data_IF_385588108668
#
_entry.id   IF_385588108668
#
_cell.length_a   1.000
_cell.length_b   1.000
_cell.length_c   1.000
_cell.angle_alpha   90.00
_cell.angle_beta   90.00
_cell.angle_gamma   90.00
#
_symmetry.space_group_name_H-M   'P 1'
#
loop_
_entity.id
_entity.type
_entity.pdbx_description
1 polymer ?
#
# COMPACT_ATOMS: atom_id res chain seq x y z
N UNK A 1 -29.41 -35.64 -29.48
CA UNK A 1 -27.91 -35.63 -29.30
C UNK A 1 -27.19 -35.19 -30.07
N UNK A 2 -27.28 -35.15 -31.35
CA UNK A 2 -26.55 -34.70 -32.43
C UNK A 2 -26.67 -32.89 -32.45
N UNK A 3 -27.86 -32.18 -32.10
CA UNK A 3 -27.66 -31.15 -31.78
C UNK A 3 -26.58 -30.61 -30.38
N UNK A 4 -26.42 -31.31 -29.21
CA UNK A 4 -25.65 -30.98 -28.41
C UNK A 4 -23.94 -31.07 -28.87
N UNK A 5 -24.07 -32.21 -29.81
CA UNK A 5 -22.65 -32.20 -30.04
C UNK A 5 -22.16 -30.97 -30.74
N UNK A 6 -23.04 -30.67 -31.94
CA UNK A 6 -23.11 -29.32 -32.49
C UNK A 6 -22.36 -28.29 -31.97
N UNK A 7 -23.41 -27.90 -31.02
CA UNK A 7 -23.33 -27.18 -29.98
C UNK A 7 -21.77 -26.47 -29.70
N UNK A 8 -21.66 -27.47 -28.49
CA UNK A 8 -20.31 -28.17 -28.25
C UNK A 8 -19.11 -27.45 -29.36
N UNK A 9 -19.28 -28.26 -30.50
CA UNK A 9 -18.44 -28.08 -31.33
C UNK A 9 -18.12 -26.68 -31.64
N UNK A 10 -18.89 -25.74 -31.93
CA UNK A 10 -19.10 -24.17 -32.27
C UNK A 10 -18.19 -23.76 -31.67
N UNK A 11 -18.56 -23.37 -30.10
CA UNK A 11 -17.70 -22.99 -28.98
C UNK A 11 -16.03 -23.07 -28.87
N UNK A 12 -15.69 -24.18 -29.39
CA UNK A 12 -14.63 -24.81 -29.69
C UNK A 12 -13.73 -24.17 -30.83
N UNK A 13 -14.44 -24.19 -31.71
CA UNK A 13 -14.10 -23.53 -33.25
C UNK A 13 -13.55 -22.16 -32.83
N UNK A 14 -15.30 -21.72 -32.24
CA UNK A 14 -14.60 -19.97 -32.25
C UNK A 14 -13.60 -19.51 -31.47
N UNK A 15 -13.38 -20.26 -30.53
CA UNK A 15 -11.79 -20.10 -29.71
C UNK A 15 -10.50 -20.55 -30.25
N UNK A 16 -10.59 -21.36 -31.42
CA UNK A 16 -9.88 -21.78 -32.43
C UNK A 16 -9.57 -20.79 -33.60
N UNK A 17 -10.71 -20.29 -34.07
CA UNK A 17 -10.51 -19.24 -34.80
C UNK A 17 -9.53 -17.93 -34.16
N UNK A 18 -10.36 -17.35 -32.67
CA UNK A 18 -9.61 -16.23 -31.95
C UNK A 18 -8.24 -16.25 -31.66
N UNK A 19 -8.03 -17.67 -31.56
CA UNK A 19 -6.38 -18.02 -31.32
C UNK A 19 -5.85 -17.64 -32.43
N UNK A 20 -6.24 -18.60 -33.61
CA UNK A 20 -5.44 -18.18 -34.42
C UNK A 20 -5.58 -16.71 -35.46
N UNK A 21 -6.11 -15.92 -35.04
CA UNK A 21 -6.41 -14.53 -35.52
C UNK A 21 -5.31 -13.67 -34.48
N UNK A 22 -5.45 -13.82 -33.47
CA UNK A 22 -4.74 -13.71 -32.25
C UNK A 22 -3.30 -13.87 -32.41
N UNK A 23 -2.37 -15.23 -33.08
CA UNK A 23 -1.72 -15.65 -33.48
C UNK A 23 -1.02 -14.72 -34.35
N UNK A 24 -1.52 -14.66 -35.30
CA UNK A 24 -1.74 -13.94 -36.89
C UNK A 24 -1.12 -12.74 -36.53
N UNK A 25 -1.63 -12.34 -35.51
CA UNK A 25 -1.65 -10.50 -35.30
C UNK A 25 -0.30 -10.48 -34.35
N UNK A 26 -0.57 -10.85 -33.63
CA UNK A 26 1.16 -10.83 -33.27
C UNK A 26 2.70 -11.36 -33.75
N UNK A 27 1.96 -12.29 -34.61
CA UNK A 27 3.13 -12.35 -35.57
C UNK A 27 3.35 -10.94 -36.61
N UNK A 28 2.12 -10.64 -37.11
CA UNK A 28 2.56 -9.34 -37.77
C UNK A 28 3.12 -8.27 -37.05
N UNK A 29 3.26 -8.09 -35.93
CA UNK A 29 2.96 -6.89 -35.28
C UNK A 29 4.62 -7.18 -34.91
N UNK A 30 5.32 -8.31 -35.10
CA UNK A 30 6.20 -8.97 -34.24
C UNK A 30 6.58 -8.72 -33.22
N UNK A 31 6.00 -9.37 -32.11
CA UNK A 31 5.75 -8.84 -31.05
C UNK A 31 6.94 -9.59 -30.40
N UNK A 32 7.87 -9.31 -29.31
CA UNK A 32 8.91 -10.20 -28.38
C UNK A 32 8.05 -11.75 -27.79
N UNK A 33 8.60 -12.67 -27.95
CA UNK A 33 8.31 -13.56 -27.14
C UNK A 33 8.05 -13.85 -26.17
N UNK A 34 8.58 -12.72 -25.55
CA UNK A 34 7.67 -13.08 -23.75
C UNK A 34 6.51 -12.57 -23.55
N UNK A 35 6.25 -11.34 -24.93
CA UNK A 35 4.79 -10.90 -24.58
C UNK A 35 3.92 -11.66 -25.18
N UNK A 36 4.52 -12.62 -26.40
CA UNK A 36 3.56 -13.57 -27.26
C UNK A 36 3.10 -14.53 -25.72
N UNK A 37 4.13 -14.95 -25.03
CA UNK A 37 3.64 -16.02 -23.82
C UNK A 37 2.90 -15.81 -23.51
N UNK A 38 2.64 -14.02 -22.84
CA UNK A 38 1.99 -13.49 -21.65
C UNK A 38 0.60 -13.44 -22.38
N UNK A 39 0.40 -12.92 -23.26
CA UNK A 39 -1.02 -12.95 -24.46
C UNK A 39 -1.46 -14.44 -24.37
N UNK A 40 -0.81 -15.51 -24.64
CA UNK A 40 -1.20 -16.89 -24.89
C UNK A 40 -1.49 -17.44 -23.52
N UNK A 41 -0.77 -16.91 -22.33
CA UNK A 41 -1.47 -17.41 -20.73
C UNK A 41 -2.56 -16.60 -20.46
N UNK A 42 -2.41 -15.61 -21.20
CA UNK A 42 -3.92 -14.40 -20.45
C UNK A 42 -5.21 -15.44 -21.31
N UNK A 43 -5.08 -15.53 -22.53
CA UNK A 43 -5.91 -16.09 -23.07
C UNK A 43 -6.63 -17.49 -22.91
N UNK A 44 -5.40 -17.75 -22.50
CA UNK A 44 -5.56 -19.73 -22.36
C UNK A 44 -6.90 -19.68 -20.80
N UNK A 45 -5.82 -18.86 -19.74
CA UNK A 45 -6.77 -17.86 -18.49
C UNK A 45 -8.44 -18.14 -18.33
N UNK A 46 -8.27 -16.91 -19.15
CA UNK A 46 -9.81 -16.47 -19.78
C UNK A 46 -10.64 -17.28 -20.03
N UNK A 47 -10.38 -18.26 -20.87
CA UNK A 47 -11.12 -19.05 -21.50
C UNK A 47 -11.45 -20.19 -20.95
N UNK A 48 -10.26 -20.74 -19.71
CA UNK A 48 -10.85 -21.37 -18.79
C UNK A 48 -11.83 -21.00 -17.87
N UNK A 49 -11.17 -19.81 -17.32
CA UNK A 49 -12.08 -18.44 -16.36
C UNK A 49 -14.06 -18.61 -16.77
N UNK A 50 -14.33 -18.07 -17.92
CA UNK A 50 -15.21 -17.67 -18.63
C UNK A 50 -15.74 -18.82 -19.11
N UNK A 51 -15.41 -19.93 -19.83
CA UNK A 51 -16.02 -20.55 -20.85
C UNK A 51 -16.37 -19.97 -22.00
N UNK A 52 -15.92 -18.68 -22.68
CA UNK A 52 -15.93 -18.51 -23.78
C UNK A 52 -17.02 -17.07 -23.51
N UNK A 53 -17.52 -17.33 -22.21
CA UNK A 53 -19.23 -16.66 -21.72
C UNK A 53 -18.46 -15.09 -21.95
N UNK A 54 -18.30 -14.11 -22.65
CA UNK A 54 -18.94 -13.10 -22.28
C UNK A 54 -19.75 -12.26 -21.54
N UNK A 55 -19.48 -12.09 -19.88
CA UNK A 55 -19.93 -12.12 -19.03
C UNK A 55 -21.24 -10.23 -19.64
N UNK A 56 -20.50 -8.96 -19.44
CA UNK A 56 -20.78 -8.04 -20.09
C UNK A 56 -21.86 -7.93 -21.08
N UNK A 57 -21.45 -8.81 -22.28
CA UNK A 57 -22.45 -9.02 -23.58
C UNK A 57 -24.00 -9.96 -23.53
N UNK A 58 -23.49 -10.59 -22.35
CA UNK A 58 -24.68 -11.50 -21.47
C UNK A 58 -25.36 -10.56 -20.72
N UNK A 59 -24.97 -9.89 -20.15
CA UNK A 59 -25.71 -8.71 -19.15
C UNK A 59 -26.45 -7.80 -19.81
N UNK A 60 -25.54 -7.24 -20.64
CA UNK A 60 -26.41 -6.33 -22.19
C UNK A 60 -27.87 -6.70 -22.49
N UNK A 61 -27.71 -8.29 -22.82
CA UNK A 61 -29.01 -8.86 -23.23
C UNK A 61 -30.28 -8.90 -22.21
N UNK A 62 -29.99 -8.70 -20.60
CA UNK A 62 -31.14 -9.08 -20.42
C UNK A 62 -31.88 -7.42 -19.99
N UNK A 63 -32.95 -7.30 -19.45
CA UNK A 63 -33.59 -6.19 -18.84
C UNK A 63 -32.89 -5.08 -18.08
N UNK A 64 -33.24 -4.03 -17.83
CA UNK A 64 -31.84 -3.26 -16.58
C UNK A 64 -32.53 -3.85 -15.25
N UNK A 65 -33.28 -4.28 -15.00
CA UNK A 65 -33.64 -4.55 -13.40
C UNK A 65 -33.10 -5.95 -12.87
N UNK A 66 -33.22 -6.65 -13.76
CA UNK A 66 -32.14 -8.44 -13.78
C UNK A 66 -30.60 -7.89 -13.77
N UNK A 67 -30.27 -7.36 -14.47
CA UNK A 67 -29.11 -7.04 -14.60
C UNK A 67 -28.49 -6.08 -13.65
N UNK A 68 -29.59 -5.63 -12.93
CA UNK A 68 -28.95 -4.78 -11.10
C UNK A 68 -28.80 -5.92 -10.82
N UNK A 69 -29.77 -6.54 -10.61
CA UNK A 69 -29.94 -7.64 -9.13
C UNK A 69 -28.93 -8.42 -9.28
N UNK A 70 -28.88 -9.13 -10.58
CA UNK A 70 -27.52 -9.70 -11.09
C UNK A 70 -25.93 -9.52 -10.29
N UNK A 71 -25.98 -8.01 -10.76
CA UNK A 71 -24.64 -7.37 -10.41
C UNK A 71 -24.35 -7.07 -9.07
N UNK A 72 -25.60 -6.65 -8.40
CA UNK A 72 -26.04 -6.36 -7.02
C UNK A 72 -25.92 -8.18 -6.11
N UNK A 73 -26.21 -9.19 -6.78
CA UNK A 73 -25.29 -10.79 -5.99
C UNK A 73 -24.16 -10.57 -5.81
N UNK A 74 -23.81 -10.72 -7.47
CA UNK A 74 -22.40 -10.98 -7.30
C UNK A 74 -21.32 -9.76 -6.65
N UNK A 75 -21.60 -8.75 -6.35
CA UNK A 75 -20.55 -7.48 -5.86
C UNK A 75 -20.90 -7.47 -4.24
N UNK A 76 -22.25 -7.02 -3.84
CA UNK A 76 -22.35 -6.53 -2.53
C UNK A 76 -21.65 -6.56 -1.85
N UNK A 77 -21.43 -8.04 -1.33
CA UNK A 77 -20.70 -8.70 -0.47
C UNK A 77 -19.38 -8.17 -0.31
N UNK A 78 -18.50 -7.94 -1.78
CA UNK A 78 -17.34 -7.86 -1.74
C UNK A 78 -16.97 -6.01 -1.68
N UNK A 79 -18.10 -5.50 -2.02
CA UNK A 79 -18.18 -3.77 -1.68
C UNK A 79 -18.51 -3.38 -0.29
N UNK A 80 -19.40 -4.43 0.74
CA UNK A 80 -19.23 -4.11 1.93
C UNK A 80 -18.03 -4.69 2.56
N UNK A 81 -17.34 -5.34 1.97
CA UNK A 81 -16.13 -5.36 2.85
C UNK A 81 -15.03 -4.03 2.96
N UNK A 82 -14.58 -3.07 2.12
CA UNK A 82 -14.67 -1.64 2.36
C UNK A 82 -15.55 -0.69 3.24
N UNK A 83 -14.53 -1.06 3.95
CA UNK A 83 -15.15 -0.44 5.39
C UNK A 83 -15.64 1.07 5.48
N UNK A 84 -15.11 1.86 4.25
CA UNK A 84 -15.85 3.05 4.10
C UNK A 84 -17.55 2.96 3.42
N UNK A 85 -17.39 2.12 2.36
CA UNK A 85 -19.01 1.43 1.72
C UNK A 85 -19.83 0.71 2.62
N UNK A 86 -19.20 0.38 3.31
CA UNK A 86 -20.32 0.05 4.88
C UNK A 86 -21.44 0.99 5.29
N UNK A 87 -20.55 1.90 5.41
CA UNK A 87 -21.62 3.12 6.33
C UNK A 87 -22.17 3.71 5.26
N UNK A 88 -22.37 3.26 4.29
CA UNK A 88 -22.98 4.14 2.50
C UNK A 88 -24.49 3.64 2.70
N UNK A 89 -25.27 4.80 2.04
CA UNK A 89 -26.74 3.76 1.90
C UNK A 89 -26.54 3.09 0.93
N UNK A 90 -27.81 2.04 0.79
CA UNK A 90 -27.94 1.10 -0.28
C UNK A 90 -27.64 1.31 -1.33
N UNK A 91 -28.44 2.83 -1.88
CA UNK A 91 -28.39 2.90 -3.57
C UNK A 91 -27.23 3.63 -3.58
N UNK A 92 -26.56 3.48 -2.76
CA UNK A 92 -25.08 4.09 -3.38
C UNK A 92 -24.32 3.09 -3.52
N UNK A 93 -24.62 1.88 -2.41
CA UNK A 93 -23.88 0.78 -3.04
C UNK A 93 -24.16 -0.16 -4.44
N UNK A 94 -25.46 0.30 -4.64
CA UNK A 94 -26.38 -0.66 -5.66
C UNK A 94 -25.23 0.38 -6.95
N UNK A 95 -25.02 1.78 -6.76
CA UNK A 95 -24.65 2.39 -8.04
C UNK A 95 -23.04 2.61 -8.48
N UNK A 96 -22.77 1.86 -7.33
CA UNK A 96 -21.02 0.92 -7.41
C UNK A 96 -21.03 0.17 -7.91
N UNK A 97 -22.23 -1.28 -7.47
CA UNK A 97 -22.00 -2.72 -7.72
C UNK A 97 -22.11 -2.35 -9.60
N UNK A 98 -23.35 -1.55 -10.29
CA UNK A 98 -23.43 -1.02 -11.53
C UNK A 98 -22.09 -0.98 -12.36
N UNK A 99 -21.51 -0.34 -11.89
CA UNK A 99 -20.12 0.12 -11.87
C UNK A 99 -18.96 -0.47 -12.37
N UNK A 100 -19.06 -2.20 -11.62
CA UNK A 100 -17.81 -2.95 -11.35
C UNK A 100 -18.20 -3.69 -12.83
N UNK A 101 -16.92 -3.56 -13.04
CA UNK A 101 -16.32 -4.90 -14.06
C UNK A 101 -15.68 -6.36 -13.85
N UNK A 102 -15.59 -7.17 -14.58
CA UNK A 102 -14.95 -7.99 -13.91
C UNK A 102 -14.01 -8.31 -14.86
N UNK A 103 -12.46 -8.47 -13.88
CA UNK A 103 -10.75 -8.56 -14.19
C UNK A 103 -10.43 -9.66 -13.96
N UNK A 104 -9.37 -9.75 -14.66
CA UNK A 104 -8.84 -11.08 -14.90
C UNK A 104 -7.31 -10.50 -15.53
N UNK A 105 -6.27 -11.52 -13.87
CA UNK A 105 -4.78 -11.12 -14.06
C UNK A 105 -4.13 -12.58 -13.89
N UNK A 106 -2.91 -12.53 -14.76
CA UNK A 106 -2.06 -13.71 -14.64
C UNK A 106 -1.25 -13.96 -13.76
N UNK A 107 -0.85 -14.63 -13.55
CA UNK A 107 0.51 -15.00 -12.57
C UNK A 107 1.59 -13.69 -13.15
N UNK A 108 2.43 -13.11 -12.48
CA UNK A 108 3.28 -12.45 -12.83
C UNK A 108 3.16 -11.46 -13.23
N UNK A 109 2.22 -10.67 -13.42
CA UNK A 109 1.44 -9.95 -13.97
C UNK A 109 1.60 -8.29 -13.11
N UNK A 110 2.13 -7.26 -13.29
CA UNK A 110 1.98 -6.16 -12.27
C UNK A 110 0.82 -5.17 -12.86
N UNK A 111 0.09 -4.69 -11.49
CA UNK A 111 -1.01 -4.67 -11.96
C UNK A 111 -1.15 -3.11 -11.65
N UNK A 112 -0.13 -2.59 -10.58
CA UNK A 112 0.15 -1.32 -9.95
C UNK A 112 1.50 -1.04 -9.55
N UNK A 113 1.91 -0.19 -10.20
CA UNK A 113 3.23 0.13 -9.75
C UNK A 113 3.64 1.39 -8.56
N UNK A 114 4.06 1.40 -8.04
CA UNK A 114 4.74 2.61 -7.23
C UNK A 114 5.15 3.85 -7.72
N UNK A 115 4.49 5.17 -7.73
CA UNK A 115 4.59 6.27 -8.28
C UNK A 115 3.88 6.30 -9.59
N UNK A 116 2.93 5.30 -10.24
CA UNK A 116 2.00 5.02 -11.33
C UNK A 116 0.72 5.67 -11.33
N UNK A 117 -0.36 6.33 -11.94
CA UNK A 117 -1.29 7.08 -11.51
C UNK A 117 -2.10 5.81 -11.62
N UNK A 118 -3.39 5.28 -10.38
CA UNK A 118 -4.13 4.70 -10.08
C UNK A 118 -5.18 5.27 -11.20
N UNK A 119 -5.86 3.94 -11.86
CA UNK A 119 -6.63 4.63 -12.74
C UNK A 119 -7.84 3.55 -12.29
N UNK A 120 -7.96 3.00 -11.41
CA UNK A 120 -8.83 1.66 -11.09
C UNK A 120 -8.59 1.02 -9.65
N UNK A 121 -9.69 0.69 -8.83
CA UNK A 121 -9.78 0.21 -7.41
C UNK A 121 -10.23 -1.67 -7.90
N UNK A 122 -9.34 -2.67 -6.93
CA UNK A 122 -9.41 -3.42 -7.40
C UNK A 122 -9.98 -4.51 -6.46
N UNK A 123 -11.23 -5.64 -6.67
CA UNK A 123 -11.78 -5.89 -5.20
C UNK A 123 -11.77 -7.77 -5.32
N UNK A 124 -10.47 -8.35 -4.81
CA UNK A 124 -10.59 -9.32 -5.32
C UNK A 124 -11.31 -10.78 -4.57
N UNK A 125 -11.55 -11.46 -5.59
CA UNK A 125 -12.60 -12.98 -5.68
C UNK A 125 -11.96 -14.04 -5.50
N UNK A 126 -10.56 -14.28 -6.12
CA UNK A 126 -10.01 -15.18 -6.07
C UNK A 126 -8.46 -14.98 -6.69
N UNK A 127 -7.29 -15.88 -5.95
CA UNK A 127 -6.40 -15.27 -6.20
C UNK A 127 -5.63 -14.48 -4.82
N UNK A 128 -4.35 -14.14 -5.24
CA UNK A 128 -3.46 -13.48 -4.21
C UNK A 128 -2.31 -12.45 -5.09
N UNK A 129 -2.35 -11.39 -4.36
CA UNK A 129 -1.44 -10.60 -4.76
C UNK A 129 -0.03 -9.98 -3.45
N UNK A 130 1.09 -9.82 -4.29
CA UNK A 130 1.68 -9.45 -3.42
C UNK A 130 1.97 -7.79 -3.41
N UNK A 131 2.14 -7.21 -2.42
CA UNK A 131 1.90 -5.33 -2.20
C UNK A 131 3.47 -5.49 -1.70
N UNK A 132 4.41 -4.36 -2.32
CA UNK A 132 5.30 -4.30 -1.92
C UNK A 132 5.47 -2.58 -2.07
N UNK A 133 6.03 -1.98 -0.80
CA UNK A 133 6.00 -0.24 -1.03
C UNK A 133 7.69 0.07 -0.49
N UNK A 134 8.52 0.92 -1.33
CA UNK A 134 9.73 1.10 -0.40
C UNK A 134 9.79 2.42 -0.54
N UNK A 135 8.12 3.52 -0.30
CA UNK A 135 8.23 4.87 -0.13
C UNK A 135 9.39 5.37 -0.59
N UNK A 136 9.03 5.44 -2.33
CA UNK A 136 10.03 6.23 -2.79
C UNK A 136 10.80 5.97 -3.32
N UNK A 137 11.86 4.68 -3.03
CA UNK A 137 13.49 4.25 -2.83
C UNK A 137 14.22 4.58 -1.63
N UNK A 138 13.66 4.52 -0.58
CA UNK A 138 14.37 5.16 1.02
C UNK A 138 14.72 3.95 1.62
N UNK A 139 16.26 4.20 1.56
CA UNK A 139 17.32 2.94 1.25
C UNK A 139 17.06 2.58 3.39
N UNK A 140 16.48 0.96 3.54
CA UNK A 140 16.43 0.51 4.81
C UNK A 140 14.92 0.58 4.81
N UNK A 141 14.02 0.75 4.15
CA UNK A 141 12.49 0.88 3.87
C UNK A 141 11.88 -0.11 2.98
N UNK A 142 11.32 -1.07 3.50
CA UNK A 142 11.15 -2.22 2.49
C UNK A 142 9.37 -2.89 3.42
N UNK A 143 7.79 -2.70 2.89
CA UNK A 143 6.65 -3.21 3.21
C UNK A 143 6.40 -3.72 2.48
N UNK A 144 5.94 -5.23 3.11
CA UNK A 144 5.02 -6.12 1.93
C UNK A 144 4.20 -6.64 2.78
N UNK A 145 2.92 -6.98 1.75
CA UNK A 145 2.08 -7.50 2.31
C UNK A 145 1.31 -8.34 1.14
N UNK A 146 0.56 -9.59 1.56
CA UNK A 146 -0.09 -10.17 0.64
C UNK A 146 -1.69 -10.09 0.95
N UNK A 147 -2.50 -9.83 0.20
CA UNK A 147 -4.02 -9.30 -0.33
C UNK A 147 -4.00 -10.80 -1.27
N UNK A 148 -5.31 -11.15 -0.77
CA UNK A 148 -6.08 -12.09 -0.39
C UNK A 148 -7.33 -11.71 -1.17
N UNK A 149 -8.49 -13.09 -1.34
CA UNK A 149 -9.68 -12.89 -1.82
C UNK A 149 -10.77 -12.01 -0.59
N UNK A 150 -11.19 -11.14 -1.03
CA UNK A 150 -11.88 -10.17 -0.54
C UNK A 150 -10.88 -8.82 0.26
N UNK A 151 -9.99 -8.93 0.24
CA UNK A 151 -9.21 -7.43 0.27
C UNK A 151 -9.62 -7.17 -1.11
N UNK A 152 -8.92 -5.99 -1.27
CA UNK A 152 -8.80 -5.00 -1.77
C UNK A 152 -7.49 -4.09 -2.36
N UNK A 153 -7.31 -3.22 -3.16
CA UNK A 153 -6.63 -2.44 -3.72
C UNK A 153 -6.88 -0.75 -4.25
N UNK A 154 -5.92 -0.09 -4.91
CA UNK A 154 -6.77 1.28 -5.08
C UNK A 154 -6.95 2.04 -4.44
N UNK A 155 -6.67 1.80 -2.86
CA UNK A 155 -7.18 2.92 -2.11
C UNK A 155 -7.03 4.19 -2.12
N UNK A 156 -6.20 4.34 -2.34
CA UNK A 156 -5.44 6.36 -3.24
C UNK A 156 -7.07 6.77 -3.59
N UNK A 157 -7.67 6.15 -4.39
CA UNK A 157 -8.61 6.75 -5.00
C UNK A 157 -9.95 6.92 -4.36
N UNK A 158 -10.25 6.51 -3.05
CA UNK A 158 -10.72 7.19 -2.22
C UNK A 158 -11.03 8.18 -1.97
N UNK A 159 -9.31 8.73 -1.44
CA UNK A 159 -9.39 10.09 -0.79
C UNK A 159 -9.07 10.96 -1.88
N UNK A 160 -9.14 10.92 -3.22
CA UNK A 160 -8.92 11.51 -4.42
C UNK A 160 -10.88 11.43 -4.98
N UNK A 161 -11.56 10.62 -5.12
CA UNK A 161 -12.56 10.55 -5.39
C UNK A 161 -13.56 11.56 -4.64
N UNK A 162 -12.83 11.53 -3.36
CA UNK A 162 -13.35 12.41 -2.10
C UNK A 162 -13.48 13.93 -1.86
N UNK A 163 -12.37 14.15 -2.16
CA UNK A 163 -11.90 15.67 -2.32
C UNK A 163 -12.63 16.69 -3.40
N UNK A 164 -13.71 17.62 -2.53
CA UNK A 164 -14.44 18.24 -3.41
C UNK A 164 -13.62 19.31 -4.17
N UNK A 165 -12.28 19.26 -4.16
CA UNK A 165 -11.14 20.53 -4.65
C UNK A 165 -11.29 20.11 -6.07
N UNK A 166 -11.74 20.91 -7.40
CA UNK A 166 -11.53 20.44 -8.37
C UNK A 166 -9.94 20.33 -8.88
N UNK A 167 -9.13 21.11 -7.60
CA UNK A 167 -7.46 21.40 -8.36
C UNK A 167 -6.73 19.87 -8.59
N UNK A 168 -7.36 18.89 -8.11
CA UNK A 168 -6.60 17.26 -8.41
C UNK A 168 -7.21 16.68 -9.56
N UNK A 169 -7.42 17.48 -11.16
CA UNK A 169 -7.69 16.94 -11.94
C UNK A 169 -6.69 15.18 -12.47
N UNK A 170 -5.45 15.27 -12.06
CA UNK A 170 -4.83 14.08 -12.13
C UNK A 170 -5.06 13.51 -11.08
N UNK A 171 -5.08 11.81 -11.80
CA UNK A 171 -5.12 10.39 -10.97
C UNK A 171 -4.22 11.18 -9.55
N UNK A 172 -4.59 10.20 -8.30
CA UNK A 172 -3.48 10.12 -7.54
C UNK A 172 -2.35 8.70 -8.01
N UNK A 173 -1.25 9.09 -7.16
CA UNK A 173 -0.03 8.10 -7.28
C UNK A 173 -0.53 6.80 -7.14
N UNK A 174 0.20 5.94 -7.19
CA UNK A 174 0.11 4.70 -6.33
C UNK A 174 1.12 4.86 -5.51
N UNK A 175 0.87 4.15 -3.67
CA UNK A 175 2.09 4.10 -2.70
C UNK A 175 2.79 3.03 -2.65
N UNK A 176 2.40 2.11 -3.96
CA UNK A 176 2.76 0.61 -3.45
C UNK A 176 2.62 0.12 -5.29
N UNK A 177 3.96 -1.22 -5.00
CA UNK A 177 3.82 -1.98 -6.63
C UNK A 177 2.87 -3.48 -6.38
N UNK A 178 1.95 -3.98 -7.16
CA UNK A 178 1.47 -4.52 -6.50
C UNK A 178 1.05 -5.53 -7.91
N UNK A 179 1.86 -7.03 -7.50
CA UNK A 179 1.86 -7.85 -8.72
C UNK A 179 1.05 -9.36 -8.24
N UNK A 180 0.54 -10.10 -9.12
CA UNK A 180 0.00 -10.97 -9.12
C UNK A 180 1.27 -11.91 -8.78
N UNK A 181 0.44 -13.13 -7.60
CA UNK A 181 1.30 -14.26 -7.22
C UNK A 181 0.84 -15.61 -8.01
N UNK A 182 -0.56 -15.45 -8.17
CA UNK A 182 -1.01 -16.60 -8.69
C UNK A 182 -2.02 -15.97 -9.66
N UNK A 183 -3.35 -16.90 -10.59
CA UNK A 183 -4.19 -16.22 -11.62
C UNK A 183 -5.73 -15.77 -10.46
N UNK A 184 -5.58 -14.51 -10.82
CA UNK A 184 -6.11 -13.94 -10.07
C UNK A 184 -7.80 -13.20 -10.64
N UNK A 185 -9.10 -13.67 -10.17
CA UNK A 185 -10.32 -12.68 -10.64
C UNK A 185 -10.71 -11.57 -9.62
N UNK A 186 -11.08 -10.33 -10.11
CA UNK A 186 -11.33 -9.52 -9.45
C UNK A 186 -12.43 -8.37 -10.07
N UNK A 187 -12.78 -8.21 -9.74
CA UNK A 187 -13.52 -6.86 -10.05
C UNK A 187 -13.10 -5.26 -10.05
N UNK A 188 -13.22 -4.53 -10.99
CA UNK A 188 -12.70 -3.18 -11.08
C UNK A 188 -13.86 -2.18 -11.04
N UNK A 189 -13.13 -1.23 -10.05
CA UNK A 189 -14.33 -0.09 -10.07
C UNK A 189 -12.60 1.38 -11.02
N UNK A 190 -13.84 1.86 -11.87
CA UNK A 190 -12.44 2.62 -12.60
C UNK A 190 -13.03 4.10 -11.88
N UNK A 191 -11.50 4.98 -11.68
CA UNK A 191 -12.09 5.84 -11.02
C UNK A 191 -12.72 7.17 -11.84
N UNK A 192 -13.08 7.49 -12.90
CA UNK A 192 -13.71 8.25 -12.92
C UNK A 192 -15.11 7.87 -12.56
N UNK A 193 -16.04 6.54 -12.83
CA UNK A 193 -16.54 6.27 -12.23
C UNK A 193 -17.49 6.59 -10.91
N UNK A 194 -16.06 6.17 -9.99
CA UNK A 194 -16.20 6.38 -8.24
C UNK A 194 -16.30 7.57 -8.38
N UNK A 195 -15.77 8.69 -8.91
CA UNK A 195 -15.64 9.87 -8.85
C UNK A 195 -17.08 10.21 -9.46
N UNK A 196 -17.87 9.93 -10.01
CA UNK A 196 -18.98 9.62 -10.13
C UNK A 196 -19.98 9.49 -9.23
N UNK A 197 -19.77 8.44 -8.96
CA UNK A 197 -20.58 7.90 -7.61
C UNK A 197 -20.17 8.95 -6.31
N UNK A 198 -18.88 9.30 -6.06
CA UNK A 198 -19.03 10.41 -4.59
C UNK A 198 -19.42 12.26 -5.04
N UNK A 199 -19.45 12.42 -6.28
CA UNK A 199 -20.24 13.68 -7.20
C UNK A 199 -21.57 13.52 -6.47
N UNK A 200 -22.15 12.32 -6.57
CA UNK A 200 -23.40 12.31 -6.68
C UNK A 200 -24.08 12.57 -4.90
N UNK A 201 -23.58 11.78 -4.19
CA UNK A 201 -23.59 11.90 -2.80
C UNK A 201 -22.55 12.42 -2.04
N UNK A 202 -22.99 13.92 -1.49
CA UNK A 202 -22.35 14.71 -0.93
C UNK A 202 -22.09 14.33 0.25
N UNK A 203 -22.85 13.58 1.25
CA UNK A 203 -23.07 12.94 2.60
C UNK A 203 -21.78 12.23 3.13
N UNK A 204 -20.65 12.36 2.08
CA UNK A 204 -19.55 11.82 2.45
C UNK A 204 -18.71 12.22 3.79
N UNK A 205 -18.77 13.78 3.97
CA UNK A 205 -18.14 14.51 4.73
C UNK A 205 -18.01 14.16 6.11
N UNK A 206 -18.61 12.97 6.84
CA UNK A 206 -18.76 12.75 8.21
C UNK A 206 -17.41 12.76 8.66
N UNK A 207 -17.38 13.27 10.51
CA UNK A 207 -16.74 12.85 11.12
C UNK A 207 -15.95 11.11 11.19
N UNK A 208 -16.92 10.78 11.32
CA UNK A 208 -17.04 8.94 11.11
C UNK A 208 -16.15 8.07 9.77
N UNK A 209 -16.70 9.15 8.98
CA UNK A 209 -16.38 8.19 7.68
C UNK A 209 -14.56 8.98 7.37
N UNK A 210 -13.92 10.04 7.99
CA UNK A 210 -12.59 10.44 7.67
C UNK A 210 -11.98 9.61 8.79
N UNK A 211 -12.45 9.18 10.33
CA UNK A 211 -11.89 8.15 10.94
C UNK A 211 -12.17 6.61 10.18
N UNK A 212 -12.92 6.15 9.76
CA UNK A 212 -12.78 4.64 9.55
C UNK A 212 -11.54 5.01 7.96
N UNK A 213 -11.63 6.23 7.10
CA UNK A 213 -10.73 5.87 6.22
C UNK A 213 -8.95 6.01 6.55
N UNK A 214 -8.88 6.95 8.00
CA UNK A 214 -7.69 6.86 8.24
C UNK A 214 -6.87 5.64 8.96
N UNK A 215 -7.89 5.14 9.85
CA UNK A 215 -7.94 3.95 10.33
C UNK A 215 -7.52 2.41 9.43
N UNK A 216 -8.07 2.73 8.28
CA UNK A 216 -8.24 1.58 7.16
C UNK A 216 -7.20 1.68 5.94
N UNK A 217 -6.65 2.75 6.05
CA UNK A 217 -6.06 3.05 4.60
C UNK A 217 -4.73 2.82 5.40
N UNK A 218 -3.91 2.16 4.30
CA UNK A 218 -2.39 1.56 4.25
C UNK A 218 -1.15 2.84 4.39
N UNK A 219 -1.89 3.80 4.01
CA UNK A 219 -0.89 5.13 4.27
C UNK A 219 -0.40 5.48 5.21
N UNK A 220 -1.86 5.73 6.24
CA UNK A 220 -2.02 6.45 7.20
C UNK A 220 -1.54 5.24 8.75
N UNK A 221 -1.52 3.94 8.32
CA UNK A 221 -1.35 2.79 8.79
C UNK A 221 0.52 3.09 9.08
N UNK A 222 0.75 3.18 7.66
CA UNK A 222 2.40 2.89 7.63
C UNK A 222 3.00 4.33 8.61
N UNK A 223 2.47 5.46 7.97
CA UNK A 223 2.77 6.85 8.77
C UNK A 223 2.77 6.52 10.20
N UNK A 224 2.03 6.06 10.86
CA UNK A 224 1.71 5.93 12.40
C UNK A 224 2.31 5.09 12.78
N UNK A 225 3.11 3.41 12.15
CA UNK A 225 3.91 2.87 12.60
C UNK A 225 5.31 3.51 12.76
N UNK A 226 4.99 4.09 11.74
CA UNK A 226 6.88 4.73 11.57
C UNK A 226 6.95 5.99 12.34
N UNK A 227 5.82 6.63 12.58
CA UNK A 227 5.88 7.58 13.80
C UNK A 227 6.28 7.22 15.29
N UNK A 228 5.51 6.34 15.46
CA UNK A 228 5.98 5.50 16.63
C UNK A 228 6.84 4.71 16.75
N UNK A 229 7.65 3.64 15.49
CA UNK A 229 9.35 3.62 15.77
C UNK A 229 9.81 4.95 15.55
N UNK A 230 9.94 5.84 15.03
CA UNK A 230 10.77 7.13 15.30
C UNK A 230 11.00 8.01 16.87
N UNK A 231 9.93 7.79 17.64
CA UNK A 231 9.39 8.61 18.85
C UNK A 231 9.97 7.14 19.54
N UNK A 232 10.04 6.01 19.36
CA UNK A 232 10.46 4.53 20.56
C UNK A 232 11.69 4.64 20.22
N UNK A 233 12.33 5.18 19.22
CA UNK A 233 13.71 5.16 18.83
C UNK A 233 14.53 6.15 19.29
N UNK A 234 13.89 7.60 19.52
CA UNK A 234 14.35 8.71 20.67
C UNK A 234 14.36 8.49 21.71
N UNK A 235 13.30 7.64 22.45
CA UNK A 235 13.62 7.52 23.73
C UNK A 235 14.25 6.58 24.13
N UNK A 236 14.68 5.37 23.15
CA UNK A 236 15.29 4.33 23.38
C UNK A 236 16.89 5.11 23.52
N UNK A 237 17.23 5.61 22.84
CA UNK A 237 18.30 6.92 22.51
C UNK A 237 19.01 7.84 24.16
N UNK A 238 17.36 8.52 24.09
CA UNK A 238 17.62 9.34 25.30
C UNK A 238 17.88 8.32 26.69
N UNK A 239 17.40 7.23 26.47
CA UNK A 239 17.75 6.22 28.10
C UNK A 239 19.15 5.74 27.86
N UNK A 240 19.74 5.43 26.62
CA UNK A 240 21.06 5.03 26.51
C UNK A 240 22.03 6.01 26.84
N UNK A 241 21.21 7.02 26.26
CA UNK A 241 22.64 8.49 26.82
C UNK A 241 22.68 8.74 28.27
N UNK A 242 21.46 8.91 29.26
CA UNK A 242 21.16 9.17 30.58
C UNK A 242 21.90 7.68 31.39
N UNK A 243 21.97 6.49 30.55
CA UNK A 243 22.37 5.73 31.54
C UNK A 243 23.85 5.74 31.31
N UNK A 244 24.61 6.30 30.15
CA UNK A 244 25.75 6.49 29.92
C UNK A 244 26.51 7.22 30.57
N UNK A 245 26.06 8.68 31.00
CA UNK A 245 25.96 9.77 31.89
C UNK A 245 26.28 9.28 33.49
N UNK A 246 25.08 8.66 33.71
CA UNK A 246 24.87 7.89 34.76
C UNK A 246 26.34 6.72 35.73
N UNK A 247 26.79 6.02 33.96
CA UNK A 247 28.05 5.06 33.93
C UNK A 247 29.13 6.39 34.68
N UNK A 248 29.34 7.10 33.47
CA UNK A 248 30.54 8.23 33.19
C UNK A 248 30.26 8.86 34.57
N UNK A 249 29.35 9.22 35.59
CA UNK A 249 29.78 10.10 36.74
C UNK A 249 29.94 9.00 37.83
N UNK A 250 29.19 8.11 37.82
CA UNK A 250 29.63 6.82 38.50
C UNK A 250 31.25 6.30 38.73
N UNK A 251 31.45 6.18 37.54
CA UNK A 251 32.95 6.47 37.43
C UNK A 251 34.06 7.92 37.30
N UNK A 252 33.70 8.91 37.59
CA UNK A 252 34.13 10.32 37.74
C UNK A 252 33.87 10.13 39.35
N UNK A 253 32.88 9.99 39.90
CA UNK A 253 32.88 10.02 41.57
C UNK A 253 33.65 9.08 42.63
N UNK A 254 33.84 7.79 41.88
CA UNK A 254 34.75 6.61 42.15
C UNK A 254 36.58 6.92 41.78
N UNK A 255 36.69 8.01 41.13
CA UNK A 255 37.61 8.42 40.54
C UNK A 255 38.15 9.36 41.65
N UNK A 256 36.92 10.12 42.16
CA UNK A 256 36.96 11.26 43.09
C UNK A 256 37.29 10.62 44.64
N UNK A 257 36.41 9.58 45.08
CA UNK A 257 37.39 9.11 46.40
C UNK A 257 38.14 8.19 46.38
N UNK A 258 38.80 7.28 45.26
CA UNK A 258 40.12 7.06 45.27
C UNK A 258 41.26 7.68 45.65
N UNK A 259 40.87 8.90 45.02
CA UNK A 259 41.81 10.39 44.80
C UNK A 259 42.04 10.78 46.51
N UNK A 260 40.68 11.34 47.01
CA UNK A 260 40.42 11.19 48.13
C UNK A 260 41.33 10.36 49.56
N UNK A 261 40.95 9.33 48.49
CA UNK A 261 41.51 8.38 49.78
C UNK A 261 43.14 8.19 49.94
N UNK A 262 43.68 8.34 48.16
CA UNK A 262 44.99 8.45 48.53
C UNK A 262 45.39 10.11 48.63
N UNK A 263 45.27 10.81 48.95
CA UNK A 263 44.89 12.15 49.43
C UNK A 263 45.27 12.23 50.99
N UNK A 264 44.26 11.19 51.59
CA UNK A 264 44.27 11.15 53.21
C UNK A 264 45.14 10.36 53.20
N UNK A 265 45.73 8.90 53.14
CA UNK A 265 46.81 8.13 53.00
C UNK A 265 48.31 8.98 52.70
N UNK A 266 48.18 10.18 51.85
CA UNK A 266 48.99 11.03 51.64
C UNK A 266 49.23 12.03 52.78
N UNK A 267 48.13 12.68 53.13
CA UNK A 267 48.40 12.98 54.71
C UNK A 267 49.02 12.25 55.74
N UNK A 268 48.95 11.17 55.61
CA UNK A 268 49.73 10.86 57.01
C UNK A 268 51.16 10.04 56.49
N UNK A 269 51.45 10.06 55.16
CA UNK A 269 52.90 10.03 54.63
C UNK A 269 53.13 11.31 54.60
N UNK A 270 52.90 12.49 54.38
CA UNK A 270 53.30 13.94 53.78
C UNK A 270 53.67 14.81 55.51
N UNK A 271 53.79 13.72 56.38
CA UNK A 271 54.56 14.51 57.75
C UNK A 271 55.92 13.94 57.09
N UNK A 272 56.63 13.35 55.83
CA UNK A 272 58.13 13.22 55.59
C UNK A 272 58.12 13.57 54.09
N UNK A 273 58.97 14.39 53.65
CA UNK A 273 59.29 14.83 52.29
C UNK A 273 58.74 16.20 51.90
N UNK A 274 59.37 17.17 51.92
CA UNK A 274 59.45 18.48 51.23
C UNK A 274 60.00 18.00 50.14
N UNK A 275 60.13 18.75 49.01
CA UNK A 275 60.68 19.54 47.88
C UNK A 275 60.38 18.97 46.53
N UNK A 276 60.11 19.79 45.42
CA UNK A 276 59.99 19.97 43.91
C UNK A 276 59.71 19.02 43.07
N UNK A 277 58.87 19.01 41.69
CA UNK A 277 58.90 20.20 40.42
C UNK A 277 58.25 20.34 39.86
N UNK A 278 57.84 21.07 38.49
CA UNK A 278 56.49 21.02 37.71
C UNK A 278 56.45 20.28 36.66
N UNK A 279 55.19 20.91 36.30
CA UNK A 279 55.28 20.56 34.67
C UNK A 279 54.29 19.31 34.47
N UNK A 280 53.16 19.66 33.31
CA UNK A 280 52.68 20.37 32.50
C UNK A 280 51.80 19.60 31.25
N UNK A 281 50.96 19.97 30.91
CA UNK A 281 50.02 19.46 29.47
C UNK A 281 48.72 19.44 29.48
N UNK A 282 48.01 20.15 28.60
CA UNK A 282 46.64 19.91 28.16
C UNK A 282 46.37 18.73 26.94
N UNK A 283 45.11 18.47 26.86
CA UNK A 283 44.94 17.43 25.83
C UNK A 283 44.09 17.13 25.68
N UNK A 284 43.16 18.54 24.80
CA UNK A 284 41.74 18.55 24.06
C UNK A 284 41.67 17.55 22.93
N UNK A 285 40.86 16.36 23.09
CA UNK A 285 40.43 15.05 21.71
C UNK A 285 38.68 15.69 21.71
N UNK A 286 38.50 16.41 20.02
CA UNK A 286 37.50 16.64 19.98
C UNK A 286 37.04 15.67 19.04
N UNK A 287 36.11 14.57 19.55
CA UNK A 287 35.43 14.04 18.49
C UNK A 287 34.08 14.31 18.25
N UNK A 288 33.48 14.70 16.90
CA UNK A 288 32.58 13.86 15.76
C UNK A 288 31.21 14.07 16.14
N UNK A 289 30.27 14.30 15.65
CA UNK A 289 28.79 13.91 15.95
C UNK A 289 28.31 14.03 14.27
N UNK A 290 28.66 13.82 13.19
CA UNK A 290 28.15 13.54 11.69
C UNK A 290 26.23 13.32 12.22
N UNK A 291 25.43 14.35 11.47
CA UNK A 291 23.99 13.97 11.84
C UNK A 291 23.47 13.23 10.93
N UNK A 292 22.94 11.99 11.79
CA UNK A 292 22.36 11.01 10.41
C UNK A 292 20.57 11.91 10.00
N UNK A 293 20.43 11.80 8.87
CA UNK A 293 19.64 12.28 7.87
C UNK A 293 18.35 12.05 7.69
N UNK A 294 17.91 11.26 8.88
CA UNK A 294 16.82 10.39 8.62
C UNK A 294 15.54 11.36 8.37
N UNK A 295 15.39 12.02 6.99
CA UNK A 295 14.10 12.68 6.75
C UNK A 295 12.50 12.02 7.33
N UNK A 296 11.91 12.98 8.23
CA UNK A 296 10.88 12.08 8.65
C UNK A 296 9.83 11.73 7.70
N UNK A 297 8.94 10.80 7.59
CA UNK A 297 7.84 10.83 6.59
C UNK A 297 6.78 11.76 6.64
N UNK A 298 6.46 12.42 5.45
CA UNK A 298 5.78 13.30 4.74
C UNK A 298 4.28 12.63 5.39
N UNK A 299 3.55 13.56 6.12
CA UNK A 299 1.72 13.13 6.70
C UNK A 299 1.63 12.80 5.54
N UNK A 300 0.59 11.98 5.54
CA UNK A 300 -0.05 12.08 3.75
C UNK A 300 -1.06 12.70 3.76
N UNK A 301 -1.10 13.33 2.89
CA UNK A 301 -2.42 14.24 2.44
C UNK A 301 -3.97 13.61 2.91
N UNK A 302 -4.17 14.81 4.20
CA UNK A 302 -5.70 14.82 4.36
C UNK A 302 -6.71 14.96 3.52
N UNK A 303 -7.71 14.22 2.81
CA UNK A 303 -8.92 14.99 1.94
C UNK A 303 -9.13 16.17 2.92
N UNK A 304 -9.62 17.33 1.86
CA UNK A 304 -9.59 18.58 2.36
C UNK A 304 -11.37 18.60 2.78
N UNK A 305 -11.85 18.73 3.23
CA UNK A 305 -13.57 18.49 3.38
C UNK A 305 -14.20 19.72 4.49
N UNK A 306 -12.93 20.89 4.07
CA UNK A 306 -13.40 22.14 4.83
C UNK A 306 -14.46 23.28 4.04
N UNK A 307 -15.19 23.00 3.22
CA UNK A 307 -16.32 23.46 2.61
C UNK A 307 -17.55 22.99 2.70
N UNK A 308 -17.39 23.65 4.05
CA UNK A 308 -19.08 23.82 4.86
C UNK A 308 -19.42 25.21 5.04
N UNK A 309 -20.24 25.96 3.96
CA UNK A 309 -20.65 26.92 4.57
C UNK A 309 -21.78 26.54 3.52
#
# INVERSE_FOLDING_TARGET
>A
MQSYLQSTTVRLEEWRIKRTDTEQWMRHRQLPQELRQSVRRYDQYKWIATRGVDEEALLKGLPMDLRRDIKRHLCLDLVRRVPLFDQMDDRMLEAICERLQPALFTEGTILMRELDPVNEMLFIIRGHLDSTTTNGGRTGFFNCCRIGPGDFCGEELLTWALDPRPAMSSLPLSTRTVKAVDEVEAFALVANDLKFVATQFRRLHSKQIRHTFRFYSHQWRTWAACFIQAAWQRHKRRRASVELKAIEAAAVAAKAAAASKATQNRAVFVARLVASTRRGGNGEAGGTVAGDGSRPLQKPTEPDFSVEE
#
